data_IF_602826939144
#
_entry.id   IF_602826939144
#
_cell.length_a   1.000
_cell.length_b   1.000
_cell.length_c   1.000
_cell.angle_alpha   90.00
_cell.angle_beta   90.00
_cell.angle_gamma   90.00
#
_symmetry.space_group_name_H-M   'P 1'
#
loop_
_entity.id
_entity.type
_entity.pdbx_description
1 polymer ?
#
# COMPACT_ATOMS: atom_id res chain seq x y z
N UNK A 1 0.10 2.11 -2.95
CA UNK A 1 -1.25 1.42 -3.82
C UNK A 1 -1.25 2.41 -4.89
N UNK A 2 -1.67 3.77 -4.26
CA UNK A 2 -2.07 5.02 -5.10
C UNK A 2 -1.03 5.25 -6.20
N UNK A 3 0.02 5.28 -5.81
CA UNK A 3 1.27 5.73 -6.68
C UNK A 3 1.74 4.65 -7.98
N UNK A 4 1.35 3.20 -7.36
CA UNK A 4 1.50 2.17 -8.11
C UNK A 4 0.10 2.24 -9.32
N UNK A 5 -0.89 2.84 -8.83
CA UNK A 5 -1.81 2.98 -9.87
C UNK A 5 -1.74 4.32 -10.81
N UNK A 6 -1.20 5.00 -10.22
CA UNK A 6 -1.16 6.58 -10.98
C UNK A 6 0.12 7.07 -12.00
N UNK A 7 1.21 6.48 -11.29
CA UNK A 7 2.53 7.01 -11.90
C UNK A 7 2.74 5.67 -13.36
N UNK A 8 2.49 6.57 -14.03
CA UNK A 8 2.99 5.42 -15.10
C UNK A 8 4.23 4.40 -15.30
N UNK A 9 5.13 4.99 -14.79
CA UNK A 9 6.57 4.29 -14.85
C UNK A 9 6.34 3.44 -13.77
N UNK A 10 5.52 2.97 -12.52
CA UNK A 10 5.52 1.89 -11.83
C UNK A 10 4.42 1.12 -12.16
N UNK A 11 5.43 -0.27 -11.78
CA UNK A 11 4.70 -1.39 -12.54
C UNK A 11 4.03 -2.47 -11.75
N UNK A 12 2.94 -2.79 -11.22
CA UNK A 12 2.43 -3.49 -10.07
C UNK A 12 2.40 -5.01 -9.92
N UNK A 13 3.31 -5.57 -11.58
CA UNK A 13 3.60 -7.03 -11.94
C UNK A 13 4.51 -7.30 -11.27
N UNK A 14 5.68 -6.50 -11.06
CA UNK A 14 7.15 -6.75 -10.40
C UNK A 14 7.07 -6.52 -9.00
N UNK A 15 6.12 -6.10 -8.10
CA UNK A 15 5.81 -7.00 -7.17
C UNK A 15 5.46 -7.78 -7.08
N UNK A 16 4.12 -8.37 -7.49
CA UNK A 16 3.68 -9.37 -7.67
C UNK A 16 4.70 -10.90 -7.59
N UNK A 17 5.57 -10.32 -8.86
CA UNK A 17 6.30 -11.39 -9.23
C UNK A 17 7.49 -11.40 -8.02
N UNK A 18 8.07 -10.05 -7.19
CA UNK A 18 8.73 -10.54 -6.46
C UNK A 18 8.12 -11.62 -5.20
N UNK A 19 6.81 -11.35 -5.56
CA UNK A 19 6.23 -12.58 -3.99
C UNK A 19 6.24 -13.98 -4.37
N UNK A 20 5.70 -13.89 -5.32
CA UNK A 20 5.00 -15.08 -6.68
C UNK A 20 6.60 -16.07 -6.50
N UNK A 21 7.56 -15.64 -7.25
CA UNK A 21 8.66 -16.25 -7.42
C UNK A 21 9.64 -15.77 -6.61
N UNK A 22 9.79 -15.22 -5.49
CA UNK A 22 10.47 -14.71 -4.79
C UNK A 22 11.92 -14.32 -5.32
N UNK A 23 11.64 -13.25 -6.50
CA UNK A 23 12.11 -12.49 -7.38
C UNK A 23 12.28 -11.06 -6.75
N UNK A 24 14.13 -10.63 -6.33
CA UNK A 24 13.80 -9.46 -5.75
C UNK A 24 13.66 -8.14 -7.01
N UNK A 25 13.07 -7.22 -7.35
CA UNK A 25 12.95 -6.44 -7.81
C UNK A 25 14.14 -5.62 -7.72
N UNK A 26 14.66 -5.17 -8.54
CA UNK A 26 15.87 -4.47 -8.86
C UNK A 26 15.47 -3.24 -7.93
N UNK A 27 15.95 -2.59 -6.85
CA UNK A 27 15.69 -1.14 -6.90
C UNK A 27 15.46 -0.54 -7.35
N UNK A 28 16.01 0.32 -8.01
CA UNK A 28 16.51 1.43 -8.67
C UNK A 28 15.45 0.93 -10.12
N UNK A 29 14.55 0.12 -10.82
CA UNK A 29 13.29 -0.47 -11.51
C UNK A 29 12.12 0.21 -10.33
N UNK A 30 12.14 -0.43 -9.55
CA UNK A 30 11.07 0.00 -8.24
C UNK A 30 10.71 1.45 -7.50
N UNK A 31 12.23 1.40 -6.63
CA UNK A 31 12.20 2.77 -5.97
C UNK A 31 12.76 3.70 -6.20
N UNK A 32 13.46 3.95 -7.53
CA UNK A 32 14.22 4.80 -8.24
C UNK A 32 13.53 6.11 -8.28
N UNK A 33 13.77 7.71 -7.79
CA UNK A 33 12.95 8.59 -7.75
C UNK A 33 12.31 8.89 -6.28
N UNK A 34 12.15 7.94 -5.48
CA UNK A 34 11.71 8.11 -4.17
C UNK A 34 12.13 8.16 -2.46
N UNK A 35 12.12 8.99 -1.74
CA UNK A 35 12.74 9.21 -0.82
C UNK A 35 12.05 8.35 0.35
N UNK A 36 11.27 7.57 0.42
CA UNK A 36 10.38 6.90 0.92
C UNK A 36 9.49 6.06 0.28
N UNK A 37 9.32 4.89 0.97
CA UNK A 37 8.31 3.64 0.76
C UNK A 37 7.40 3.63 1.88
N UNK A 38 6.10 3.60 1.43
CA UNK A 38 4.81 4.21 2.13
C UNK A 38 3.67 3.04 1.95
N UNK A 39 2.83 2.35 2.73
CA UNK A 39 1.46 1.70 2.56
C UNK A 39 1.86 0.31 1.58
N UNK A 40 1.04 -0.13 0.98
CA UNK A 40 1.41 -1.39 0.18
C UNK A 40 1.47 -1.50 -1.09
N UNK A 41 2.73 -2.21 -2.27
CA UNK A 41 3.61 -2.75 -1.68
C UNK A 41 4.76 -2.75 -0.54
N UNK A 42 5.10 -1.76 0.05
CA UNK A 42 6.23 -0.84 0.75
C UNK A 42 6.18 -1.75 1.93
N UNK A 43 5.01 -1.61 2.66
CA UNK A 43 4.83 -2.48 3.96
C UNK A 43 5.08 -4.19 4.17
N UNK A 44 4.89 -4.82 2.87
CA UNK A 44 4.95 -5.63 2.33
C UNK A 44 6.91 -6.25 2.77
N UNK A 45 7.49 -5.37 1.85
CA UNK A 45 8.85 -6.04 1.50
C UNK A 45 9.53 -4.94 2.41
N UNK A 46 9.21 -4.50 3.95
CA UNK A 46 9.92 -3.80 4.59
C UNK A 46 11.28 -4.00 5.22
N UNK A 47 11.29 -5.38 5.40
CA UNK A 47 12.91 -5.99 6.05
C UNK A 47 13.51 -6.07 4.81
N UNK A 48 12.98 -6.11 3.80
CA UNK A 48 14.17 -6.06 2.40
C UNK A 48 14.85 -5.04 2.19
N UNK A 49 13.89 -4.00 2.69
CA UNK A 49 13.90 -2.05 2.14
C UNK A 49 14.96 -2.00 3.52
N UNK A 50 14.83 -2.29 4.80
CA UNK A 50 15.78 -1.92 5.81
C UNK A 50 17.02 -2.65 5.49
N UNK A 51 17.22 -4.16 4.96
CA UNK A 51 18.91 -4.46 5.03
C UNK A 51 19.34 -3.85 3.63
N UNK A 52 18.50 -3.45 2.94
CA UNK A 52 19.34 -2.70 1.71
C UNK A 52 19.79 -0.86 2.10
N UNK A 53 18.47 -0.35 3.74
CA UNK A 53 18.51 0.94 3.40
C UNK A 53 19.12 0.81 5.16
N UNK A 54 19.97 0.39 5.93
CA UNK A 54 20.48 0.19 7.06
C UNK A 54 20.08 2.08 8.01
N UNK A 55 20.80 2.86 7.24
CA UNK A 55 19.76 3.77 7.69
C UNK A 55 18.90 4.75 7.22
N UNK A 56 17.96 4.14 6.78
CA UNK A 56 16.58 4.64 7.13
C UNK A 56 15.58 4.84 8.26
N UNK A 57 15.23 5.62 8.56
CA UNK A 57 13.89 5.81 9.34
C UNK A 57 12.84 4.73 9.15
N UNK A 58 12.29 3.92 10.18
CA UNK A 58 11.55 3.18 9.94
C UNK A 58 10.35 3.93 11.13
N UNK A 59 9.20 4.26 10.00
CA UNK A 59 7.99 4.86 11.23
C UNK A 59 6.62 3.54 11.05
N UNK A 60 6.57 3.03 12.02
CA UNK A 60 5.46 1.87 12.26
C UNK A 60 4.47 2.47 12.91
N UNK A 61 3.00 2.64 11.72
CA UNK A 61 1.80 3.24 12.41
C UNK A 61 1.59 2.26 13.41
N UNK A 62 0.77 2.44 15.03
CA UNK A 62 -0.02 1.35 15.61
C UNK A 62 -1.32 1.96 15.98
N UNK A 63 -2.44 0.98 16.07
CA UNK A 63 -3.54 1.12 16.34
C UNK A 63 -4.15 -0.15 17.60
N UNK A 64 -5.11 0.45 17.48
CA UNK A 64 -5.90 -0.64 18.86
C UNK A 64 -6.51 -1.89 17.12
N UNK A 65 -5.73 -3.19 18.11
CA UNK A 65 -5.70 -4.66 17.31
C UNK A 65 -7.60 -4.73 16.08
N UNK A 66 -8.77 -4.65 17.15
CA UNK A 66 -9.68 -4.61 16.85
C UNK A 66 -10.11 -3.68 16.07
N UNK A 67 -9.55 -1.67 15.80
CA UNK A 67 -10.27 -0.76 14.98
C UNK A 67 -8.78 -0.99 13.45
N UNK A 68 -7.94 -2.02 13.58
CA UNK A 68 -7.22 -2.73 12.42
C UNK A 68 -7.99 -3.14 11.49
N UNK A 69 -8.48 -4.35 12.11
CA UNK A 69 -9.28 -5.50 11.83
C UNK A 69 -10.41 -4.98 11.24
N UNK A 70 -11.26 -4.26 11.78
CA UNK A 70 -12.51 -3.90 11.43
C UNK A 70 -11.70 -3.18 9.85
N UNK A 71 -10.98 -1.94 9.92
CA UNK A 71 -10.29 -0.88 8.42
C UNK A 71 -9.42 -1.84 7.68
N UNK A 72 -9.07 -3.42 8.10
CA UNK A 72 -8.51 -4.15 6.88
C UNK A 72 -9.41 -5.34 5.91
N UNK A 73 -10.68 -5.35 6.88
CA UNK A 73 -11.94 -5.80 6.05
C UNK A 73 -12.93 -5.12 5.62
N UNK A 74 -12.83 -3.60 5.71
CA UNK A 74 -13.64 -2.69 4.63
C UNK A 74 -12.61 -2.40 3.68
N UNK A 75 -11.57 -2.42 3.65
CA UNK A 75 -10.77 -1.73 2.72
C UNK A 75 -9.59 -2.71 1.51
N UNK A 76 -8.77 -3.48 2.35
CA UNK A 76 -7.46 -4.49 1.69
C UNK A 76 -8.43 -5.86 1.62
N UNK A 77 -9.10 -6.15 2.54
CA UNK A 77 -9.05 -8.02 2.40
C UNK A 77 -10.13 -7.68 1.18
N UNK A 78 -11.19 -7.24 1.11
CA UNK A 78 -12.14 -7.21 -0.04
C UNK A 78 -12.22 -6.01 -0.91
N UNK A 79 -11.16 -5.68 -1.69
CA UNK A 79 -10.96 -4.39 -2.31
C UNK A 79 -12.85 -4.42 -3.08
N UNK A 80 -13.27 -3.44 -3.24
CA UNK A 80 -15.23 -3.54 -3.71
C UNK A 80 -14.96 -2.79 -5.53
N UNK A 81 -14.73 -4.17 -6.08
CA UNK A 81 -14.88 -3.29 -7.68
C UNK A 81 -16.49 -3.59 -7.83
N UNK A 82 -16.67 -2.10 -8.40
CA UNK A 82 -18.15 -2.36 -8.64
C UNK A 82 -18.37 -3.22 -9.65
N UNK A 83 -19.85 -4.46 -9.36
CA UNK A 83 -20.21 -5.53 -10.50
C UNK A 83 -20.49 -4.48 -12.15
N UNK A 84 -19.96 -5.29 -13.02
CA UNK A 84 -20.04 -4.58 -13.99
C UNK A 84 -19.29 -3.58 -14.69
N UNK A 85 -18.66 -2.93 -13.89
CA UNK A 85 -17.45 -1.64 -14.06
C UNK A 85 -16.54 -2.28 -14.85
N UNK A 86 -16.00 -1.76 -16.22
CA UNK A 86 -15.04 -2.14 -16.55
C UNK A 86 -13.20 -1.03 -16.02
N UNK A 87 -12.45 -1.88 -15.37
CA UNK A 87 -11.54 -0.95 -14.85
C UNK A 87 -10.39 -0.92 -15.88
N UNK A 88 -9.07 0.24 -16.19
CA UNK A 88 -8.10 0.19 -16.73
C UNK A 88 -6.84 -0.96 -16.08
N UNK A 89 -6.27 -1.83 -17.05
CA UNK A 89 -5.60 -2.39 -16.98
C UNK A 89 -4.53 -2.59 -15.74
N UNK A 90 -4.11 -1.24 -15.72
CA UNK A 90 -3.36 -1.16 -14.46
C UNK A 90 -3.62 -1.08 -12.87
N UNK A 91 -4.98 -1.18 -12.78
CA UNK A 91 -5.39 -0.97 -12.11
C UNK A 91 -6.10 -2.58 -11.27
N UNK A 92 -6.51 -3.22 -12.73
CA UNK A 92 -6.80 -4.48 -12.23
C UNK A 92 -5.07 -5.17 -11.95
N UNK A 93 -3.99 -4.84 -12.48
CA UNK A 93 -2.53 -5.32 -11.85
C UNK A 93 -2.28 -5.36 -10.80
N UNK A 94 -2.73 -4.04 -10.46
CA UNK A 94 -2.66 -3.26 -8.64
C UNK A 94 -3.82 -4.51 -7.97
N UNK A 95 -4.31 -4.91 -8.06
CA UNK A 95 -5.74 -5.28 -7.49
C UNK A 95 -4.92 -6.92 -7.66
N UNK A 96 -4.38 -7.64 -8.13
CA UNK A 96 -3.68 -8.63 -8.66
C UNK A 96 -2.79 -8.55 -7.78
N UNK A 97 -1.57 -7.69 -7.58
CA UNK A 97 -0.60 -7.15 -6.74
C UNK A 97 -1.11 -7.67 -5.40
N UNK A 98 -2.35 -6.53 -4.58
CA UNK A 98 -2.38 -6.60 -3.90
C UNK A 98 -3.37 -7.76 -3.08
N UNK A 99 -3.81 -8.51 -4.08
CA UNK A 99 -4.39 -10.16 -3.73
C UNK A 99 -3.21 -11.08 -3.05
N UNK A 100 -2.00 -10.88 -4.26
CA UNK A 100 -1.32 -11.73 -4.10
C UNK A 100 -0.29 -11.36 -2.55
N UNK A 101 0.58 -10.40 -2.96
CA UNK A 101 1.28 -9.40 -1.59
C UNK A 101 0.57 -9.86 -0.34
N UNK A 102 -0.69 -8.99 -0.61
CA UNK A 102 -1.19 -8.74 1.37
C UNK A 102 -2.37 -9.99 1.74
N UNK A 103 -3.39 -10.18 0.45
CA UNK A 103 -4.11 -11.53 0.86
C UNK A 103 -3.49 -12.67 1.20
N UNK A 104 -2.41 -13.35 0.17
CA UNK A 104 -2.19 -14.30 0.21
C UNK A 104 -0.74 -14.01 1.40
N UNK A 105 -0.05 -13.09 1.05
CA UNK A 105 1.23 -12.97 1.42
C UNK A 105 1.25 -12.62 2.70
N UNK A 106 0.69 -11.55 3.55
CA UNK A 106 0.90 -11.29 4.52
C UNK A 106 -0.02 -11.63 5.61
N UNK A 107 -1.58 -11.69 5.01
CA UNK A 107 -2.47 -12.62 5.72
C UNK A 107 -2.77 -13.91 5.87
N UNK A 108 -1.56 -14.16 4.64
CA UNK A 108 -1.87 -15.74 4.33
C UNK A 108 -3.31 -16.20 4.41
N UNK A 109 -4.35 -15.86 3.50
CA UNK A 109 -5.30 -16.11 3.40
C UNK A 109 -6.18 -16.22 4.95
N UNK A 110 -6.02 -16.27 5.64
CA UNK A 110 -6.46 -15.72 6.91
C UNK A 110 -7.79 -14.65 6.76
N UNK A 111 -8.79 -14.78 7.44
CA UNK A 111 -9.58 -14.52 7.51
C UNK A 111 -10.52 -14.32 8.76
N UNK A 112 -9.85 -15.10 9.73
CA UNK A 112 -10.31 -15.31 11.46
C UNK A 112 -10.10 -14.04 12.08
N UNK A 113 -10.51 -13.64 12.80
CA UNK A 113 -10.61 -12.11 13.41
C UNK A 113 -9.33 -12.74 14.62
N UNK A 114 -9.20 -13.41 15.24
CA UNK A 114 -8.35 -14.05 16.50
C UNK A 114 -6.84 -14.24 15.74
N UNK A 115 -6.79 -14.82 14.43
CA UNK A 115 -5.71 -15.20 14.10
C UNK A 115 -5.17 -13.95 13.58
N UNK A 116 -5.56 -12.96 12.97
CA UNK A 116 -5.56 -11.87 12.38
C UNK A 116 -4.92 -10.78 13.13
N UNK A 117 -5.82 -10.64 14.14
CA UNK A 117 -5.15 -9.85 15.24
C UNK A 117 -3.69 -10.32 15.77
N UNK A 118 -3.56 -11.44 15.82
CA UNK A 118 -2.58 -11.96 16.78
C UNK A 118 -1.27 -11.79 15.17
N UNK A 119 -1.40 -11.69 14.34
CA UNK A 119 -0.34 -11.39 13.44
C UNK A 119 -0.28 -10.39 13.13
N UNK A 120 -0.99 -9.12 12.98
CA UNK A 120 -0.88 -7.96 13.52
C UNK A 120 -0.03 -7.25 14.42
N UNK A 121 -0.16 -8.26 16.07
CA UNK A 121 0.29 -7.94 17.18
C UNK A 121 2.23 -8.39 16.74
N UNK A 122 2.14 -9.72 16.37
CA UNK A 122 3.55 -10.27 16.11
C UNK A 122 3.73 -9.66 15.03
N UNK A 123 3.49 -8.88 14.23
CA UNK A 123 3.98 -7.66 12.91
C UNK A 123 4.95 -6.55 13.67
N UNK A 124 4.09 -5.97 14.65
CA UNK A 124 4.83 -4.88 15.90
C UNK A 124 5.76 -5.55 16.53
N UNK A 125 5.69 -6.24 16.75
CA UNK A 125 6.76 -6.94 17.98
C UNK A 125 8.35 -7.37 17.42
N UNK A 126 8.02 -8.01 15.81
CA UNK A 126 8.80 -8.06 15.36
C UNK A 126 9.67 -6.96 14.49
N UNK A 127 8.81 -5.86 14.04
CA UNK A 127 9.55 -4.55 13.57
C UNK A 127 10.78 -3.90 15.12
N UNK A 128 9.69 -4.18 15.74
CA UNK A 128 10.54 -3.25 17.51
C UNK A 128 11.55 -4.01 17.89
N UNK A 129 11.32 -5.45 17.38
CA UNK A 129 13.07 -6.14 17.99
C UNK A 129 14.00 -5.75 16.62
N UNK A 130 13.90 -6.07 15.28
CA UNK A 130 14.62 -5.85 14.38
C UNK A 130 15.46 -4.39 13.90
N UNK A 131 14.49 -3.36 14.28
CA UNK A 131 14.48 -2.07 13.96
C UNK A 131 15.08 -1.30 15.69
N UNK A 132 16.34 -0.95 15.40
CA UNK A 132 17.38 -0.15 16.59
C UNK A 132 16.20 1.20 17.06
N UNK A 133 15.79 1.28 18.31
CA UNK A 133 15.14 1.92 18.63
C UNK A 133 15.48 3.58 18.83
N UNK A 134 16.59 4.03 18.11
CA UNK A 134 17.21 5.44 17.38
C UNK A 134 16.50 5.75 15.84
N UNK A 135 16.17 4.39 15.29
CA UNK A 135 16.23 4.36 13.97
C UNK A 135 14.30 4.09 13.96
N UNK A 136 13.81 3.92 15.49
CA UNK A 136 12.39 3.22 14.94
C UNK A 136 11.22 4.55 15.65
N UNK A 137 10.83 4.79 15.04
CA UNK A 137 9.23 5.41 15.55
C UNK A 137 7.98 4.57 15.65
N UNK A 138 7.44 4.50 16.50
CA UNK A 138 5.79 4.17 16.64
C UNK A 138 5.11 5.31 16.96
N UNK A 139 4.29 5.22 15.57
CA UNK A 139 3.39 6.62 15.82
C UNK A 139 2.00 5.90 15.71
N UNK A 140 1.49 6.19 16.79
CA UNK A 140 0.27 6.24 17.21
C UNK A 140 -1.15 7.03 15.94
N UNK A 141 -2.02 6.53 15.92
CA UNK A 141 -3.06 7.31 15.37
C UNK A 141 -3.29 8.58 15.92
N UNK A 142 -3.14 9.58 15.75
CA UNK A 142 -3.94 11.20 15.96
C UNK A 142 -2.85 11.61 16.63
N UNK A 143 -1.39 11.06 16.76
CA UNK A 143 -0.76 11.62 17.75
C UNK A 143 0.01 12.66 17.20
N UNK A 144 -0.65 13.40 15.62
CA UNK A 144 -0.50 14.54 14.88
C UNK A 144 1.41 14.59 14.43
N UNK A 145 1.72 15.77 14.46
CA UNK A 145 3.02 16.38 13.51
C UNK A 145 4.20 16.15 14.76
N UNK A 146 3.61 16.07 15.48
CA UNK A 146 4.72 16.78 17.29
C UNK A 146 5.98 15.37 16.59
N UNK A 147 5.84 13.77 17.44
CA UNK A 147 6.14 12.57 17.60
C UNK A 147 7.09 12.90 16.09
N UNK A 148 6.71 12.96 15.00
CA UNK A 148 6.87 12.97 13.47
C UNK A 148 7.90 13.97 13.27
N UNK A 149 7.52 14.90 13.33
CA UNK A 149 8.69 16.22 12.71
C UNK A 149 9.67 15.91 14.41
N UNK A 150 10.03 15.89 15.37
CA UNK A 150 10.94 15.33 15.82
C UNK A 150 11.73 14.51 15.87
N UNK A 151 11.05 13.02 15.59
CA UNK A 151 11.86 11.98 14.66
C UNK A 151 12.38 12.20 13.81
N UNK A 152 11.93 12.60 12.69
CA UNK A 152 12.41 13.33 10.91
C UNK A 152 13.54 14.17 11.46
N UNK A 153 13.85 15.23 12.73
CA UNK A 153 14.35 16.32 12.78
C UNK A 153 14.04 17.17 11.72
N UNK A 154 12.91 17.83 11.36
CA UNK A 154 12.27 18.50 10.50
C UNK A 154 11.31 19.58 11.10
N UNK A 155 10.86 20.76 11.26
CA UNK A 155 10.19 21.56 11.52
C UNK A 155 9.07 21.10 11.47
N UNK A 156 8.27 21.58 12.47
CA UNK A 156 6.90 21.64 12.97
C UNK A 156 6.19 22.64 11.53
N UNK A 157 5.18 21.67 11.11
CA UNK A 157 4.52 22.46 9.99
C UNK A 157 3.21 23.83 10.39
N UNK A 158 3.39 24.58 10.17
CA UNK A 158 2.88 26.07 10.65
C UNK A 158 1.25 26.37 10.09
N UNK A 159 0.47 26.40 10.66
CA UNK A 159 -1.23 26.44 10.21
C UNK A 159 -1.61 25.25 9.00
N UNK A 160 -0.97 24.12 9.52
CA UNK A 160 -1.38 22.74 8.31
C UNK A 160 -1.66 21.92 9.82
N UNK A 161 -3.13 21.58 9.57
CA UNK A 161 -3.42 20.16 10.46
C UNK A 161 -2.77 19.41 10.35
N UNK A 162 -2.59 17.74 10.92
CA UNK A 162 -2.85 16.96 10.82
C UNK A 162 -3.66 15.75 9.90
N UNK A 163 -3.15 15.44 8.89
CA UNK A 163 -4.06 14.98 7.54
C UNK A 163 -4.95 13.35 8.43
N UNK A 164 -5.76 13.82 8.49
CA UNK A 164 -7.04 12.84 9.14
C UNK A 164 -8.04 12.16 7.77
N UNK A 165 -7.52 11.86 6.62
CA UNK A 165 -8.29 11.47 5.14
C UNK A 165 -8.46 10.04 5.00
N UNK A 166 -7.83 8.85 5.39
CA UNK A 166 -7.81 7.95 5.18
C UNK A 166 -8.96 6.95 6.21
N UNK A 167 -10.23 7.65 5.84
CA UNK A 167 -11.25 7.23 6.35
C UNK A 167 -11.83 5.93 5.51
N UNK A 168 -12.40 4.92 6.57
CA UNK A 168 -12.74 3.63 5.00
C UNK A 168 -13.85 4.28 4.44
N UNK A 169 -14.43 5.11 4.58
CA UNK A 169 -15.91 5.50 3.95
C UNK A 169 -15.44 6.09 2.59
N UNK A 170 -14.22 6.64 2.68
CA UNK A 170 -13.56 7.47 1.19
C UNK A 170 -12.82 6.08 0.43
N UNK A 171 -12.52 5.13 0.71
CA UNK A 171 -11.68 4.50 0.04
C UNK A 171 -12.56 4.04 -1.66
N UNK A 172 -13.80 3.53 -1.56
CA UNK A 172 -14.24 3.48 -2.49
C UNK A 172 -14.53 4.63 -3.34
N UNK A 173 -14.38 5.40 -2.81
CA UNK A 173 -14.40 7.02 -3.74
C UNK A 173 -12.95 7.48 -4.64
N UNK A 174 -11.61 7.29 -3.92
CA UNK A 174 -10.31 7.10 -3.92
C UNK A 174 -10.26 5.97 -5.27
N UNK A 175 -10.61 5.44 -5.54
CA UNK A 175 -10.34 4.48 -6.17
C UNK A 175 -11.42 4.67 -7.25
N UNK A 176 -12.79 5.59 -7.38
CA UNK A 176 -13.03 5.91 -8.47
C UNK A 176 -12.85 6.84 -9.07
N UNK A 177 -12.08 7.97 -8.44
CA UNK A 177 -11.54 9.07 -8.21
C UNK A 177 -10.10 8.25 -9.59
N UNK A 178 -9.11 7.50 -8.75
CA UNK A 178 -8.25 7.43 -9.37
C UNK A 178 -8.41 6.36 -10.74
N UNK A 179 -9.22 5.95 -10.69
CA UNK A 179 -9.99 5.38 -11.93
C UNK A 179 -9.64 6.37 -13.17
N UNK A 180 -10.56 7.52 -12.77
CA UNK A 180 -11.38 8.75 -13.59
C UNK A 180 -9.81 9.32 -13.59
N UNK A 181 -8.93 9.70 -13.30
CA UNK A 181 -7.66 9.96 -13.35
C UNK A 181 -6.41 9.26 -14.58
N UNK A 182 -6.38 7.89 -14.24
CA UNK A 182 -5.88 6.76 -15.37
C UNK A 182 -6.74 6.89 -16.74
N UNK A 183 -7.93 7.03 -16.47
CA UNK A 183 -8.69 7.01 -17.76
C UNK A 183 -8.61 8.69 -18.93
N UNK A 184 -8.17 9.17 -17.74
CA UNK A 184 -7.85 10.75 -18.59
C UNK A 184 -6.18 10.49 -19.24
N UNK A 185 -5.58 9.83 -18.91
CA UNK A 185 -4.24 9.62 -19.41
C UNK A 185 -4.27 9.05 -21.16
N UNK A 186 -3.61 9.31 -21.77
CA UNK A 186 -3.42 9.16 -23.14
C UNK A 186 -3.37 8.07 -23.68
N UNK A 187 -4.70 7.55 -23.92
CA UNK A 187 -4.21 5.75 -24.68
C UNK A 187 -5.21 4.92 -23.80
N UNK A 188 -5.74 5.70 -22.68
CA UNK A 188 -6.07 4.59 -21.62
C UNK A 188 -7.26 4.09 -21.92
N UNK A 189 -7.96 4.99 -22.23
CA UNK A 189 -9.51 5.07 -22.95
C UNK A 189 -9.71 3.75 -23.95
N UNK A 190 -8.70 4.34 -25.04
CA UNK A 190 -8.79 3.10 -25.97
C UNK A 190 -8.16 1.78 -25.63
N UNK A 191 -7.17 1.54 -24.83
CA UNK A 191 -6.86 0.40 -25.00
C UNK A 191 -8.30 -0.03 -23.98
N UNK A 192 -9.13 0.43 -22.95
CA UNK A 192 -10.07 0.02 -22.22
C UNK A 192 -11.47 -0.69 -23.17
N UNK A 193 -11.53 0.25 -24.69
CA UNK A 193 -12.64 0.47 -25.28
C UNK A 193 -11.88 -0.83 -26.71
N UNK A 194 -11.25 -1.14 -26.80
CA UNK A 194 -10.45 -1.98 -27.58
C UNK A 194 -10.02 -2.92 -27.38
N UNK A 195 -10.12 -3.45 -26.16
CA UNK A 195 -10.58 -4.76 -25.53
C UNK A 195 -11.81 -5.88 -26.50
N UNK A 196 -12.67 -5.29 -26.72
CA UNK A 196 -14.04 -5.50 -27.28
C UNK A 196 -14.35 -5.72 -28.48
N UNK A 197 -13.26 -5.58 -29.25
CA UNK A 197 -13.16 -5.59 -31.06
C UNK A 197 -13.96 -7.08 -30.85
N UNK A 198 -14.99 -7.51 -32.42
CA UNK A 198 -14.85 -8.77 -32.13
C UNK A 198 -14.34 -9.97 -32.84
N UNK A 199 -14.21 -11.14 -32.07
CA UNK A 199 -13.59 -12.19 -32.95
C UNK A 199 -14.10 -12.31 -33.83
N UNK A 200 -13.71 -11.63 -34.62
CA UNK A 200 -14.77 -12.06 -36.05
C UNK A 200 -14.43 -13.94 -36.34
N UNK A 201 -15.54 -14.42 -36.34
CA UNK A 201 -15.75 -15.81 -36.39
C UNK A 201 -14.70 -16.77 -37.23
#
# INVERSE_FOLDING_TARGET
VEKVILDPTQDASLFQRAFDEGFKPNRDEVFNNYDAAVDWPGAAFWEDLWQIYPDAKVILTVRDPEDWYRSVGMTIRDWPMGPGEKWPERMLNARIMARSVVKQGVLRNCSDKDTMIKRFKEHIEHVRRVVPSNKLLALGLGEGWGPLCHFLGLPLPKDIFYPFSNVVVNFGRKMFEARNIVLSQPGEREKLEGVNGPQAS
#
